data_IF_835746386904
#
_entry.id   IF_835746386904
#
_cell.length_a   1.000
_cell.length_b   1.000
_cell.length_c   1.000
_cell.angle_alpha   90.00
_cell.angle_beta   90.00
_cell.angle_gamma   90.00
#
_symmetry.space_group_name_H-M   'P 1'
#
loop_
_entity.id
_entity.type
_entity.pdbx_description
1 polymer ?
#
# COMPACT_ATOMS: atom_id res chain seq x y z
N UNK A 1 -24.09 -40.53 -66.48
CA UNK A 1 -23.04 -39.61 -65.55
C UNK A 1 -24.05 -39.22 -64.25
N UNK A 2 -22.96 -39.58 -63.32
CA UNK A 2 -22.81 -39.11 -62.31
C UNK A 2 -23.94 -39.56 -60.89
N UNK A 3 -23.42 -40.71 -60.15
CA UNK A 3 -23.74 -40.72 -58.80
C UNK A 3 -23.87 -39.72 -58.01
N UNK A 4 -24.81 -39.58 -57.02
CA UNK A 4 -24.69 -39.36 -55.44
C UNK A 4 -25.44 -40.19 -54.56
N UNK A 5 -24.69 -41.25 -54.53
CA UNK A 5 -25.09 -41.87 -53.43
C UNK A 5 -24.99 -41.20 -51.92
N UNK A 6 -25.77 -41.70 -50.86
CA UNK A 6 -25.23 -42.16 -49.44
C UNK A 6 -25.01 -40.43 -48.02
N UNK A 7 -25.83 -40.91 -47.00
CA UNK A 7 -25.60 -41.00 -45.76
C UNK A 7 -26.20 -39.13 -44.76
N UNK A 8 -27.14 -39.96 -44.03
CA UNK A 8 -27.54 -39.37 -43.18
C UNK A 8 -26.24 -40.23 -42.00
N UNK A 9 -25.80 -39.61 -41.26
CA UNK A 9 -25.46 -39.56 -39.70
C UNK A 9 -26.12 -39.35 -38.50
N UNK A 10 -26.22 -40.14 -37.97
CA UNK A 10 -27.52 -40.15 -36.46
C UNK A 10 -25.48 -39.70 -35.48
N UNK A 11 -26.66 -39.44 -34.14
CA UNK A 11 -24.95 -39.41 -33.16
C UNK A 11 -24.38 -38.02 -32.45
N UNK A 12 -24.48 -37.77 -31.24
CA UNK A 12 -23.44 -37.02 -31.14
C UNK A 12 -23.46 -35.43 -30.31
N UNK A 13 -23.87 -36.35 -29.02
CA UNK A 13 -23.53 -35.48 -27.55
C UNK A 13 -22.61 -34.73 -27.89
N UNK A 14 -22.70 -33.19 -27.19
CA UNK A 14 -21.26 -32.15 -26.64
C UNK A 14 -20.89 -31.59 -27.45
N UNK A 15 -21.79 -30.45 -27.95
CA UNK A 15 -21.23 -29.10 -28.26
C UNK A 15 -20.00 -28.45 -27.13
N UNK A 16 -18.85 -28.55 -27.13
CA UNK A 16 -17.90 -27.98 -25.74
C UNK A 16 -18.30 -26.47 -26.30
N UNK A 17 -18.74 -25.67 -25.25
CA UNK A 17 -19.27 -24.22 -25.80
C UNK A 17 -17.74 -23.33 -25.64
N UNK A 18 -16.78 -23.82 -26.04
CA UNK A 18 -15.48 -23.34 -25.96
C UNK A 18 -14.85 -23.99 -27.23
N UNK A 19 -14.73 -22.88 -27.89
CA UNK A 19 -13.68 -22.71 -29.40
C UNK A 19 -12.60 -22.13 -28.56
N UNK A 20 -11.63 -23.23 -28.51
CA UNK A 20 -10.32 -22.42 -28.15
C UNK A 20 -9.89 -21.22 -29.44
N UNK A 21 -10.64 -20.20 -28.68
CA UNK A 21 -9.85 -18.95 -29.86
C UNK A 21 -8.28 -18.29 -29.30
N UNK A 22 -7.78 -19.21 -30.19
CA UNK A 22 -6.38 -18.59 -30.06
C UNK A 22 -5.70 -17.30 -30.10
N UNK A 23 -6.52 -16.67 -29.51
CA UNK A 23 -5.58 -15.96 -28.31
C UNK A 23 -5.62 -15.97 -26.44
N UNK A 24 -6.15 -16.82 -26.49
CA UNK A 24 -5.44 -17.50 -25.18
C UNK A 24 -4.46 -17.94 -25.50
N UNK A 25 -3.16 -17.04 -25.57
CA UNK A 25 -1.73 -17.13 -25.38
C UNK A 25 -1.72 -17.92 -23.96
N UNK A 26 -1.38 -19.33 -23.66
CA UNK A 26 -0.78 -19.75 -22.29
C UNK A 26 0.04 -19.07 -22.38
N UNK A 27 0.64 -17.70 -21.56
CA UNK A 27 1.85 -17.03 -21.24
C UNK A 27 2.83 -18.23 -20.21
N UNK A 28 3.33 -18.64 -21.50
CA UNK A 28 4.17 -19.86 -20.65
C UNK A 28 5.32 -19.24 -19.60
N UNK A 29 4.49 -19.33 -18.51
CA UNK A 29 5.27 -19.25 -17.21
C UNK A 29 7.11 -20.01 -17.24
N UNK A 30 8.17 -19.13 -17.21
CA UNK A 30 9.35 -19.42 -17.25
C UNK A 30 10.11 -18.59 -18.23
N UNK A 31 10.18 -17.41 -18.45
CA UNK A 31 11.55 -16.75 -18.82
C UNK A 31 11.70 -15.81 -17.89
N UNK A 32 12.99 -16.45 -17.02
CA UNK A 32 13.80 -15.01 -16.35
C UNK A 32 13.58 -13.76 -16.79
N UNK A 33 13.30 -12.84 -16.90
CA UNK A 33 13.50 -11.60 -17.31
C UNK A 33 13.56 -10.77 -16.29
N UNK A 34 14.95 -10.46 -16.07
CA UNK A 34 14.96 -9.39 -15.07
C UNK A 34 14.31 -8.29 -14.76
N UNK A 35 13.40 -8.38 -13.47
CA UNK A 35 12.07 -7.26 -13.13
C UNK A 35 13.02 -6.16 -13.29
N UNK A 36 12.33 -5.36 -14.48
CA UNK A 36 12.90 -4.11 -14.74
C UNK A 36 12.23 -3.48 -13.69
N UNK A 37 12.79 -2.44 -12.62
CA UNK A 37 12.18 -1.74 -11.38
C UNK A 37 11.64 -0.83 -12.09
N UNK A 38 10.27 -0.78 -11.78
CA UNK A 38 9.36 0.45 -12.01
C UNK A 38 9.67 1.74 -11.49
N UNK A 39 10.06 2.67 -11.75
CA UNK A 39 10.57 3.92 -11.39
C UNK A 39 9.09 4.13 -10.28
N UNK A 40 8.03 4.16 -10.95
CA UNK A 40 6.78 4.74 -10.12
C UNK A 40 6.57 4.24 -8.76
N UNK A 41 7.17 2.68 -8.69
CA UNK A 41 6.32 1.68 -7.81
C UNK A 41 7.71 2.21 -6.17
N UNK A 42 9.25 2.57 -7.24
CA UNK A 42 10.69 2.54 -6.55
C UNK A 42 10.18 4.49 -5.60
N UNK A 43 9.49 5.06 -6.54
CA UNK A 43 9.21 6.64 -5.78
C UNK A 43 7.84 6.85 -4.84
N UNK A 44 6.70 5.94 -5.06
CA UNK A 44 6.18 5.65 -4.11
C UNK A 44 6.24 4.76 -2.72
N UNK A 45 7.58 4.39 -3.14
CA UNK A 45 7.95 3.67 -2.02
C UNK A 45 8.67 4.44 -1.35
N UNK A 46 9.57 5.40 -1.58
CA UNK A 46 10.77 6.71 -1.38
C UNK A 46 9.67 7.52 -0.84
N UNK A 47 8.50 8.29 -0.83
CA UNK A 47 7.75 8.73 -0.50
C UNK A 47 6.35 8.48 0.65
N UNK A 48 6.58 7.07 0.94
CA UNK A 48 6.02 6.08 2.28
C UNK A 48 6.86 6.59 3.05
N UNK A 49 8.09 6.23 2.82
CA UNK A 49 9.48 6.13 3.70
C UNK A 49 9.14 7.23 4.43
N UNK A 50 9.51 8.48 3.67
CA UNK A 50 9.36 10.00 3.91
C UNK A 50 8.52 10.59 4.83
N UNK A 51 6.84 10.16 4.73
CA UNK A 51 5.77 10.39 5.10
C UNK A 51 6.00 9.66 6.31
N UNK A 52 6.45 8.33 6.51
CA UNK A 52 6.26 7.92 7.81
C UNK A 52 7.59 7.88 8.94
N UNK A 53 8.52 9.15 8.44
CA UNK A 53 9.29 9.71 9.15
C UNK A 53 8.83 10.98 9.94
N UNK A 54 8.24 11.55 9.05
CA UNK A 54 7.52 12.70 9.43
C UNK A 54 6.00 12.48 10.33
N UNK A 55 5.17 11.49 10.43
CA UNK A 55 4.48 11.03 10.80
C UNK A 55 5.01 10.57 12.27
N UNK A 56 5.94 10.12 12.45
CA UNK A 56 6.95 9.54 13.59
C UNK A 56 7.15 10.68 14.55
N UNK A 57 7.87 11.63 13.81
CA UNK A 57 8.22 12.77 14.63
C UNK A 57 7.32 13.66 14.73
N UNK A 58 6.12 13.87 14.29
CA UNK A 58 5.10 14.53 15.13
C UNK A 58 4.16 13.93 15.63
N UNK A 59 4.20 13.11 16.05
CA UNK A 59 3.97 12.45 17.04
C UNK A 59 4.56 12.36 18.57
N UNK A 60 5.88 11.73 17.99
CA UNK A 60 7.10 12.11 19.27
C UNK A 60 7.13 13.44 20.02
N UNK A 61 7.63 14.84 19.20
CA UNK A 61 7.10 15.53 19.61
C UNK A 61 6.20 15.79 20.35
N UNK A 62 4.97 15.57 19.48
CA UNK A 62 3.63 15.97 20.49
C UNK A 62 3.85 15.27 21.81
N UNK A 63 4.13 14.10 21.84
CA UNK A 63 4.21 13.69 23.10
C UNK A 63 4.76 14.08 23.92
N UNK A 64 6.68 14.41 23.78
CA UNK A 64 7.06 15.47 23.70
C UNK A 64 6.44 16.69 24.92
N UNK A 65 5.85 17.24 24.02
CA UNK A 65 5.60 18.25 24.27
C UNK A 65 4.88 18.35 25.48
N UNK A 66 3.46 17.17 25.56
CA UNK A 66 2.88 16.80 26.31
C UNK A 66 3.46 16.91 27.84
N UNK A 67 4.33 15.80 27.63
CA UNK A 67 4.97 15.05 28.72
C UNK A 67 5.48 16.22 29.49
N UNK A 68 6.70 17.20 29.01
CA UNK A 68 6.96 18.78 29.44
C UNK A 68 6.43 19.52 30.01
N UNK A 69 5.30 19.19 29.42
CA UNK A 69 3.96 20.50 30.69
C UNK A 69 3.43 19.70 31.68
N UNK A 70 3.88 17.97 31.74
CA UNK A 70 3.24 17.32 33.34
C UNK A 70 4.20 17.42 34.00
N UNK A 71 4.87 16.78 33.92
CA UNK A 71 6.26 16.29 34.75
C UNK A 71 6.96 17.33 35.14
N UNK A 72 6.97 17.30 36.85
CA UNK A 72 8.21 17.96 37.50
C UNK A 72 9.91 17.87 36.62
N UNK A 73 10.49 19.37 36.72
CA UNK A 73 11.60 19.23 35.91
C UNK A 73 13.07 18.11 36.04
N UNK A 74 13.02 16.62 36.79
CA UNK A 74 13.82 15.83 37.23
C UNK A 74 13.93 14.35 36.56
N UNK A 75 12.96 14.57 35.75
CA UNK A 75 13.31 13.61 34.72
C UNK A 75 14.13 14.02 33.55
N UNK A 76 15.06 13.25 33.28
CA UNK A 76 16.67 13.72 31.91
C UNK A 76 15.70 13.54 30.79
N UNK A 77 16.13 14.59 29.68
CA UNK A 77 15.35 14.43 28.60
C UNK A 77 15.35 13.20 27.91
N UNK A 78 16.88 12.59 27.77
CA UNK A 78 17.07 11.00 27.43
C UNK A 78 15.61 10.24 27.91
N UNK A 79 15.12 10.30 29.26
CA UNK A 79 14.46 9.44 30.08
C UNK A 79 13.47 9.40 29.22
N UNK A 80 12.61 10.88 29.04
CA UNK A 80 11.50 11.09 28.31
C UNK A 80 11.29 10.89 27.06
N UNK A 81 12.51 10.91 26.25
CA UNK A 81 12.43 10.54 24.76
C UNK A 81 11.97 8.92 24.82
N UNK A 82 13.05 8.38 25.68
CA UNK A 82 12.83 6.88 25.55
C UNK A 82 11.12 6.35 25.84
N UNK A 83 10.59 6.99 26.77
CA UNK A 83 9.45 7.12 27.17
C UNK A 83 8.26 7.19 26.00
N UNK A 84 8.69 8.39 25.43
CA UNK A 84 7.60 8.37 24.28
C UNK A 84 7.56 7.72 23.08
N UNK A 85 8.72 7.27 22.98
CA UNK A 85 9.18 6.00 21.55
C UNK A 85 8.21 5.05 22.18
N UNK A 86 8.34 4.12 23.26
CA UNK A 86 7.68 3.41 23.79
C UNK A 86 6.27 3.08 23.59
N UNK A 87 5.85 4.75 23.92
CA UNK A 87 4.38 4.75 24.24
C UNK A 87 3.97 4.59 22.73
N UNK A 88 4.39 5.95 21.64
CA UNK A 88 4.23 5.83 20.34
C UNK A 88 3.98 4.01 19.76
N UNK A 89 5.24 3.10 20.33
CA UNK A 89 5.16 1.55 19.69
C UNK A 89 4.38 0.90 20.37
N UNK A 90 3.66 1.30 21.16
CA UNK A 90 2.33 0.81 21.90
C UNK A 90 1.14 0.83 21.43
N UNK A 91 0.68 1.67 20.77
CA UNK A 91 -0.32 2.53 19.56
C UNK A 91 -0.42 1.44 18.51
N UNK A 92 -1.47 0.68 18.83
CA UNK A 92 -2.16 -0.34 17.52
C UNK A 92 -2.13 0.49 16.93
N UNK A 93 -2.66 1.33 16.04
CA UNK A 93 -2.67 2.17 15.44
C UNK A 93 -1.27 2.68 14.95
N UNK A 94 -0.55 3.08 15.05
CA UNK A 94 1.19 3.04 14.47
C UNK A 94 1.71 1.64 14.47
N UNK A 95 1.40 0.92 14.98
CA UNK A 95 2.36 -0.47 14.34
C UNK A 95 1.51 -0.82 13.35
N UNK A 96 0.22 -1.08 13.52
CA UNK A 96 -0.22 -1.09 11.86
C UNK A 96 0.30 -0.69 10.79
N UNK A 97 0.07 0.57 10.87
CA UNK A 97 0.80 1.83 9.49
C UNK A 97 2.13 1.68 9.93
N UNK A 98 3.10 1.08 10.61
CA UNK A 98 4.72 0.86 10.40
C UNK A 98 4.77 -0.35 9.89
N UNK A 99 3.95 -1.67 10.20
CA UNK A 99 4.24 -2.83 9.42
C UNK A 99 3.85 -2.41 8.19
N UNK A 100 2.39 -2.39 7.37
CA UNK A 100 2.08 -1.87 6.09
C UNK A 100 2.90 -0.91 5.97
N UNK A 101 3.42 0.25 6.08
CA UNK A 101 4.62 0.89 5.31
C UNK A 101 5.74 0.16 5.10
N UNK A 102 6.79 -0.70 5.97
CA UNK A 102 7.52 -1.38 5.68
C UNK A 102 7.43 -2.97 4.95
N UNK A 103 6.42 -3.37 5.04
CA UNK A 103 5.56 -4.18 4.02
C UNK A 103 5.46 -3.60 2.51
N UNK A 104 4.72 -2.95 2.01
CA UNK A 104 4.64 -2.03 1.40
C UNK A 104 6.23 -1.17 0.57
N UNK A 105 6.74 -0.83 1.09
CA UNK A 105 8.14 -0.10 0.47
C UNK A 105 9.16 -1.43 0.29
N UNK A 106 9.09 -2.60 1.02
CA UNK A 106 9.93 -3.87 0.85
C UNK A 106 9.30 -4.54 -0.64
N UNK A 107 8.46 -4.57 -0.28
CA UNK A 107 7.32 -5.68 -1.47
C UNK A 107 7.00 -4.55 -2.70
N UNK A 108 7.01 -2.92 -2.91
CA UNK A 108 7.45 -2.84 -4.04
C UNK A 108 8.43 -2.52 -4.78
N UNK A 109 9.24 -2.39 -3.81
CA UNK A 109 10.50 -2.26 -4.28
C UNK A 109 11.32 -4.00 -4.88
N UNK A 110 10.81 -4.79 -4.30
CA UNK A 110 10.98 -5.88 -4.97
C UNK A 110 10.14 -6.81 -6.34
N UNK A 111 8.99 -5.87 -5.87
CA UNK A 111 8.02 -6.07 -7.43
C UNK A 111 7.32 -7.30 -7.25
N UNK A 112 6.84 -7.54 -5.83
CA UNK A 112 6.30 -8.90 -5.23
C UNK A 112 4.47 -8.39 -5.11
N UNK A 113 3.61 -9.53 -5.57
CA UNK A 113 2.10 -9.26 -5.47
C UNK A 113 1.58 -8.92 -3.96
N UNK A 114 2.40 -8.95 -3.29
CA UNK A 114 1.87 -9.01 -1.87
C UNK A 114 2.75 -7.27 -1.06
N UNK A 115 3.23 -6.87 -2.15
CA UNK A 115 3.87 -5.17 -2.02
C UNK A 115 2.81 -4.31 -2.51
N UNK A 116 1.97 -5.36 -3.26
CA UNK A 116 1.09 -3.73 -3.75
C UNK A 116 -0.39 -3.74 -3.05
N UNK A 117 -0.35 -5.02 -2.73
CA UNK A 117 -1.40 -5.40 -1.54
C UNK A 117 -0.93 -4.78 -0.10
N UNK A 118 0.01 -4.57 0.49
CA UNK A 118 0.78 -3.81 1.55
C UNK A 118 0.53 -2.60 1.07
N UNK A 119 0.74 -2.19 0.22
CA UNK A 119 0.86 -0.88 -0.24
C UNK A 119 -0.46 0.20 -0.68
N UNK A 120 -1.17 -0.74 -0.76
CA UNK A 120 -2.99 -0.44 -0.83
C UNK A 120 -3.18 -0.62 0.67
N UNK A 121 -3.23 -1.35 1.50
CA UNK A 121 -3.53 -1.57 3.06
C UNK A 121 -2.48 -0.53 3.62
N UNK A 122 -1.60 0.08 3.83
CA UNK A 122 -0.80 1.36 4.14
C UNK A 122 -1.51 2.55 3.82
N UNK A 123 -2.11 2.54 2.18
CA UNK A 123 -2.80 3.85 1.99
C UNK A 123 -3.69 4.10 2.63
N UNK A 124 -4.60 3.26 3.17
CA UNK A 124 -5.97 3.00 3.32
C UNK A 124 -5.65 3.57 5.19
N UNK A 125 -4.98 2.65 5.89
CA UNK A 125 -4.47 3.34 7.08
C UNK A 125 -4.14 4.64 7.23
N UNK A 126 -3.55 5.44 6.23
CA UNK A 126 -2.96 6.63 6.19
C UNK A 126 -4.04 7.57 5.71
N UNK A 127 -5.30 7.12 5.09
CA UNK A 127 -6.75 7.46 5.18
C UNK A 127 -7.54 7.79 6.16
N UNK A 128 -7.39 6.84 7.26
CA UNK A 128 -8.05 6.30 8.37
C UNK A 128 -7.81 7.38 9.35
N UNK A 129 -6.00 7.54 9.65
CA UNK A 129 -5.50 8.51 9.89
C UNK A 129 -5.99 9.40 10.41
N UNK A 130 -5.96 10.10 8.65
CA UNK A 130 -6.31 11.18 8.63
C UNK A 130 -7.79 11.71 8.59
N UNK A 131 -8.55 10.64 8.30
CA UNK A 131 -10.08 11.26 9.25
C UNK A 131 -10.04 11.09 10.81
N UNK A 132 -9.10 10.08 11.60
CA UNK A 132 -9.82 10.19 12.86
C UNK A 132 -8.58 11.21 13.19
N UNK A 133 -7.70 12.49 12.93
CA UNK A 133 -7.22 13.13 12.92
C UNK A 133 -7.72 14.76 12.82
N UNK A 134 -8.56 14.69 11.97
CA UNK A 134 -9.36 15.80 11.80
C UNK A 134 -10.89 15.60 12.57
N UNK A 135 -11.28 14.41 12.85
CA UNK A 135 -12.11 14.55 13.64
C UNK A 135 -12.25 14.99 15.46
N UNK A 136 -11.02 14.38 15.46
CA UNK A 136 -10.99 14.51 17.47
C UNK A 136 -10.32 16.22 17.52
N UNK A 137 -8.80 16.67 17.23
CA UNK A 137 -8.32 17.64 17.72
C UNK A 137 -7.94 18.53 16.95
N UNK A 138 -9.08 18.84 15.91
CA UNK A 138 -8.85 19.82 14.50
C UNK A 138 -8.15 21.25 15.23
N UNK A 139 -8.07 21.87 15.88
CA UNK A 139 -8.20 23.30 16.38
C UNK A 139 -6.54 23.33 17.43
N UNK A 140 -6.43 22.52 17.75
CA UNK A 140 -4.65 21.83 18.63
C UNK A 140 -4.03 21.81 17.47
N UNK A 141 -4.04 21.40 16.12
CA UNK A 141 -2.91 21.15 15.11
C UNK A 141 -2.09 22.26 14.59
N UNK A 142 -0.79 21.94 14.40
CA UNK A 142 -0.08 23.27 13.51
C UNK A 142 -0.53 23.30 12.38
N UNK A 143 -0.42 24.32 11.52
CA UNK A 143 -0.52 24.57 10.19
C UNK A 143 0.24 23.64 9.57
N UNK A 144 1.43 23.26 9.52
CA UNK A 144 2.27 22.50 9.41
C UNK A 144 1.85 20.76 9.02
N UNK A 145 1.04 20.50 10.23
CA UNK A 145 0.60 18.95 10.39
C UNK A 145 -0.78 19.06 9.46
N UNK A 146 -1.40 19.87 9.43
CA UNK A 146 -2.47 19.82 8.53
C UNK A 146 -2.30 19.79 7.38
N UNK A 147 -1.62 20.60 6.83
CA UNK A 147 -0.91 20.57 5.60
C UNK A 147 -0.09 19.40 4.93
N UNK A 148 0.67 18.76 5.86
CA UNK A 148 1.18 17.43 5.48
C UNK A 148 0.33 16.70 5.25
N UNK A 149 -1.10 16.52 6.50
CA UNK A 149 -1.68 15.13 6.44
C UNK A 149 -2.71 15.21 5.18
N UNK A 150 -2.94 16.46 4.50
CA UNK A 150 -3.75 16.84 3.26
C UNK A 150 -2.85 16.59 2.15
N UNK A 151 -2.10 16.96 1.78
CA UNK A 151 -0.80 17.11 1.01
C UNK A 151 -0.75 14.88 1.02
N UNK A 152 -0.51 14.37 2.02
CA UNK A 152 -0.14 13.09 2.15
C UNK A 152 -1.49 12.02 1.83
N UNK A 153 -2.76 12.57 2.25
CA UNK A 153 -3.91 11.62 1.86
C UNK A 153 -3.93 12.26 0.58
N UNK A 154 -4.28 13.09 -0.45
CA UNK A 154 -4.00 13.31 -1.98
C UNK A 154 -3.04 12.19 -2.58
N UNK A 155 -1.69 12.15 -1.62
CA UNK A 155 -0.57 11.40 -2.40
C UNK A 155 -1.47 9.90 -2.41
N UNK A 156 -1.71 9.85 -0.93
CA UNK A 156 -2.38 7.86 -0.65
C UNK A 156 -3.26 7.53 -2.02
N UNK A 157 -4.03 8.86 -2.43
CA UNK A 157 -4.92 8.13 -3.05
C UNK A 157 -4.60 8.09 -4.69
N UNK A 158 -3.76 9.17 -4.84
CA UNK A 158 -3.04 9.13 -6.22
C UNK A 158 -2.34 7.82 -6.48
N UNK A 159 -1.56 7.65 -5.46
CA UNK A 159 -0.28 6.22 -5.50
C UNK A 159 -1.41 4.81 -5.39
N UNK A 160 -2.56 4.93 -4.73
CA UNK A 160 -3.48 3.90 -4.74
C UNK A 160 -3.73 3.57 -6.37
N UNK A 161 -4.34 5.08 -6.66
CA UNK A 161 -5.46 5.04 -8.56
C UNK A 161 -3.48 4.18 -9.27
N UNK A 162 -2.91 4.92 -9.34
CA UNK A 162 -1.37 4.66 -10.13
C UNK A 162 -0.93 2.73 -9.79
N UNK A 163 -0.87 2.20 -8.35
CA UNK A 163 -0.53 1.02 -8.60
C UNK A 163 -1.98 0.51 -8.97
N UNK A 164 -2.97 0.64 -8.65
CA UNK A 164 -4.41 -0.14 -9.72
C UNK A 164 -3.73 -0.33 -10.99
N UNK A 165 -3.64 0.80 -11.78
CA UNK A 165 -3.49 0.70 -13.24
C UNK A 165 -2.60 -0.32 -13.64
N UNK A 166 -1.40 -0.54 -12.91
CA UNK A 166 -0.52 -1.15 -12.82
C UNK A 166 -0.54 -2.55 -12.10
N UNK A 167 -1.17 -3.04 -11.98
CA UNK A 167 -1.46 -4.48 -10.67
C UNK A 167 -0.89 -4.97 -11.62
N UNK A 168 -0.85 -5.64 -12.60
CA UNK A 168 -0.32 -6.93 -13.84
C UNK A 168 0.65 -6.87 -13.75
N UNK A 169 1.99 -6.06 -13.17
CA UNK A 169 3.43 -5.86 -13.12
C UNK A 169 4.21 -6.71 -12.00
N UNK A 170 2.97 -6.50 -10.94
CA UNK A 170 3.35 -7.35 -9.39
C UNK A 170 2.87 -9.09 -9.56
N UNK A 171 1.93 -9.18 -10.51
CA UNK A 171 1.16 -10.57 -10.74
C UNK A 171 1.92 -11.66 -11.19
N UNK A 172 2.90 -11.20 -12.06
CA UNK A 172 3.84 -12.01 -12.78
C UNK A 172 5.25 -12.82 -11.88
#
# INVERSE_FOLDING_TARGET
MNNRDLHFPEEGFNRPLFLPNDKLEVVSFRQGVRKRKSRTASVIAWIQLVGWLIYFAINLINHLLFNLSETPANNSLLSQTLSAFVYEFSQITFIWVTISSILSIVGLHKMKSWGWTAAIAANSLWLSIFAFTFTQNPSERTVFEKTFFIVFALFAVVSTLCLWRKRFVFWR
#
